data_IF_615021602205
#
_entry.id   IF_615021602205
#
_cell.length_a   1.000
_cell.length_b   1.000
_cell.length_c   1.000
_cell.angle_alpha   90.00
_cell.angle_beta   90.00
_cell.angle_gamma   90.00
#
_symmetry.space_group_name_H-M   'P 1'
#
loop_
_entity.id
_entity.type
_entity.pdbx_description
1 polymer ?
#
# COMPACT_ATOMS: atom_id res chain seq x y z
N UNK A 1 1.57 -4.76 43.92
CA UNK A 1 0.16 -4.28 43.49
C UNK A 1 0.48 -3.31 42.71
N UNK A 2 0.25 -1.94 43.16
CA UNK A 2 0.30 -0.42 42.66
C UNK A 2 1.49 -0.05 41.35
N UNK A 3 1.69 -0.65 40.61
CA UNK A 3 2.52 -0.06 39.80
C UNK A 3 2.61 -1.05 38.30
N UNK A 4 2.33 -2.05 38.00
CA UNK A 4 2.09 -2.95 37.37
C UNK A 4 1.09 -2.91 36.30
N UNK A 5 -0.37 -2.22 36.94
CA UNK A 5 -1.54 -2.65 36.50
C UNK A 5 -1.63 -1.34 35.00
N UNK A 6 -1.06 -0.05 35.14
CA UNK A 6 -0.68 0.85 33.65
C UNK A 6 0.12 0.01 32.55
N UNK A 7 0.69 -0.80 32.77
CA UNK A 7 1.43 -1.33 31.65
C UNK A 7 0.75 -2.28 31.10
N UNK A 8 0.16 -3.40 31.35
CA UNK A 8 -0.93 -4.42 30.57
C UNK A 8 -2.16 -3.13 29.59
N UNK A 9 -2.79 -2.49 29.99
CA UNK A 9 -3.53 -1.76 29.42
C UNK A 9 -3.17 -1.44 28.02
N UNK A 10 -2.18 -0.92 28.21
CA UNK A 10 -1.48 -0.22 27.15
C UNK A 10 -0.82 -1.36 26.29
N UNK A 11 -0.35 -2.58 26.69
CA UNK A 11 0.07 -3.38 25.40
C UNK A 11 -1.07 -4.16 25.02
N UNK A 12 -2.53 -4.43 25.67
CA UNK A 12 -3.35 -4.98 25.21
C UNK A 12 -3.84 -3.78 23.89
N UNK A 13 -3.80 -2.62 23.84
CA UNK A 13 -4.16 -1.89 23.15
C UNK A 13 -3.40 -1.29 22.21
N UNK A 14 -2.13 -1.46 22.29
CA UNK A 14 -0.83 -1.41 21.12
C UNK A 14 -1.73 -2.73 19.88
N UNK A 15 -1.94 -3.79 20.50
CA UNK A 15 -2.27 -4.89 19.83
C UNK A 15 -3.32 -5.13 18.87
N UNK A 16 -4.49 -4.33 19.01
CA UNK A 16 -5.64 -4.34 18.52
C UNK A 16 -5.44 -3.06 16.99
N UNK A 17 -3.95 -2.73 16.78
CA UNK A 17 -3.49 -1.89 15.39
C UNK A 17 -2.92 -2.62 14.58
N UNK A 18 -2.99 -3.63 14.39
CA UNK A 18 -1.81 -4.64 13.42
C UNK A 18 -2.81 -5.46 12.85
N UNK A 19 -2.36 -5.80 11.37
CA UNK A 19 -2.78 -6.86 10.49
C UNK A 19 -4.54 -6.64 9.75
N UNK A 20 -5.41 -7.50 9.31
CA UNK A 20 -6.79 -7.24 8.70
C UNK A 20 -7.25 -8.87 8.48
N UNK A 21 -8.80 -8.71 8.34
CA UNK A 21 -9.26 -10.12 8.19
C UNK A 21 -10.68 -10.27 7.52
N UNK A 22 -11.22 -10.65 6.01
CA UNK A 22 -12.58 -10.33 5.62
C UNK A 22 -13.66 -10.78 5.94
N UNK A 23 -15.17 -10.43 5.35
CA UNK A 23 -16.17 -10.76 4.58
C UNK A 23 -16.76 -9.42 3.49
N UNK A 24 -17.02 -9.37 2.41
CA UNK A 24 -17.46 -8.51 1.77
C UNK A 24 -19.19 -8.24 1.93
N UNK A 25 -19.40 -6.87 2.30
CA UNK A 25 -20.37 -6.25 2.02
C UNK A 25 -21.01 -5.49 1.24
N UNK A 26 -21.74 -5.94 0.60
CA UNK A 26 -22.75 -4.85 -0.36
C UNK A 26 -23.27 -3.84 0.05
N UNK A 27 -22.79 -2.76 -0.51
CA UNK A 27 -23.24 -1.12 0.00
C UNK A 27 -23.13 -0.34 -1.06
N UNK A 28 -24.21 0.83 -0.95
CA UNK A 28 -24.90 1.58 -2.28
C UNK A 28 -24.26 2.83 -2.29
N UNK A 29 -24.71 3.57 -3.39
CA UNK A 29 -23.38 4.31 -3.64
C UNK A 29 -23.25 5.83 -3.49
N UNK A 30 -24.12 6.12 -2.88
CA UNK A 30 -24.30 7.75 -2.15
C UNK A 30 -23.81 7.43 -0.84
N UNK A 31 -23.36 7.28 0.22
CA UNK A 31 -22.82 7.78 1.51
C UNK A 31 -21.23 8.33 1.58
N UNK A 32 -21.70 9.62 2.30
CA UNK A 32 -20.35 10.42 2.14
C UNK A 32 -19.64 10.29 3.34
N UNK A 33 -19.58 9.16 4.31
CA UNK A 33 -18.71 8.71 4.89
C UNK A 33 -17.76 7.20 4.23
N UNK A 34 -16.74 7.15 4.64
CA UNK A 34 -15.82 5.84 4.20
C UNK A 34 -16.11 5.60 5.92
N UNK A 35 -15.56 4.37 5.68
CA UNK A 35 -15.33 3.29 6.67
C UNK A 35 -14.77 2.27 6.97
N UNK A 36 -14.00 1.85 8.39
CA UNK A 36 -13.24 0.43 8.70
C UNK A 36 -13.91 -0.62 9.25
N UNK A 37 -13.81 -1.55 8.75
CA UNK A 37 -14.51 -2.86 9.37
C UNK A 37 -13.41 -3.72 9.66
N UNK A 38 -13.39 -4.73 11.17
CA UNK A 38 -12.32 -5.02 11.55
C UNK A 38 -13.20 -5.94 12.32
N UNK A 39 -12.95 -7.83 11.73
CA UNK A 39 -13.42 -8.90 12.48
C UNK A 39 -12.89 -9.21 13.56
N UNK A 40 -13.66 -9.96 14.34
CA UNK A 40 -13.03 -10.72 15.12
C UNK A 40 -12.18 -11.53 15.58
N UNK A 41 -11.75 -12.62 14.34
CA UNK A 41 -11.28 -13.49 13.79
C UNK A 41 -9.62 -12.91 13.31
N UNK A 42 -9.77 -11.27 12.96
CA UNK A 42 -8.76 -10.89 11.77
C UNK A 42 -8.29 -9.97 13.72
N UNK A 43 -8.93 -9.74 14.69
CA UNK A 43 -8.24 -9.00 15.53
C UNK A 43 -7.51 -9.79 16.33
N UNK A 44 -7.98 -11.03 16.96
CA UNK A 44 -7.17 -12.07 17.45
C UNK A 44 -5.94 -12.56 16.47
N UNK A 45 -6.16 -12.88 15.36
CA UNK A 45 -4.61 -12.86 14.25
C UNK A 45 -3.87 -12.18 14.71
N UNK A 46 -3.97 -10.67 14.68
CA UNK A 46 -2.66 -9.88 15.34
C UNK A 46 -2.38 -9.81 16.61
N UNK A 47 -3.39 -10.06 17.63
CA UNK A 47 -3.35 -10.79 18.83
C UNK A 47 -2.20 -11.80 18.87
N UNK A 48 -1.85 -12.97 18.44
CA UNK A 48 -1.12 -14.05 18.30
C UNK A 48 -0.03 -13.46 17.77
N UNK A 49 0.47 -12.48 16.66
CA UNK A 49 1.36 -12.10 16.24
C UNK A 49 2.54 -11.12 16.80
N UNK A 50 2.05 -10.23 17.63
CA UNK A 50 2.44 -9.43 18.44
C UNK A 50 2.96 -10.02 19.51
N UNK A 51 4.93 -10.04 19.18
CA UNK A 51 5.68 -11.46 20.27
C UNK A 51 5.80 -10.87 21.63
N UNK A 52 5.32 -9.93 22.39
CA UNK A 52 5.22 -9.82 23.90
C UNK A 52 3.55 -9.23 24.41
N UNK A 53 3.27 -9.43 24.83
CA UNK A 53 1.95 -8.85 24.98
C UNK A 53 2.55 -8.32 27.01
N UNK A 54 3.68 -8.11 26.98
CA UNK A 54 4.35 -7.71 28.10
C UNK A 54 4.51 -9.21 29.15
N UNK A 55 5.46 -8.76 30.07
CA UNK A 55 6.21 -10.23 30.47
C UNK A 55 5.21 -10.78 31.81
N UNK A 56 4.59 -11.88 31.08
CA UNK A 56 3.29 -12.58 31.43
C UNK A 56 1.93 -12.69 31.57
N UNK A 57 1.50 -11.64 30.38
CA UNK A 57 0.22 -12.02 29.68
C UNK A 57 0.23 -13.02 28.55
N UNK A 58 -0.73 -13.81 28.77
CA UNK A 58 -0.69 -14.86 28.10
C UNK A 58 -1.83 -15.44 27.63
N UNK A 59 -2.39 -15.95 26.44
CA UNK A 59 -3.99 -16.53 25.84
C UNK A 59 -5.03 -14.83 26.12
N UNK A 60 -3.82 -13.74 25.46
CA UNK A 60 -4.98 -13.02 25.06
C UNK A 60 -6.36 -12.95 23.85
N UNK A 61 -7.19 -12.82 24.17
CA UNK A 61 -8.50 -13.19 23.17
C UNK A 61 -9.36 -11.79 22.87
N UNK A 62 -9.70 -11.61 22.42
CA UNK A 62 -10.87 -10.44 21.99
C UNK A 62 -12.14 -11.08 21.12
N UNK A 63 -13.45 -11.18 22.19
CA UNK A 63 -14.30 -11.61 21.89
C UNK A 63 -15.15 -10.27 21.65
N UNK A 64 -15.65 -10.22 20.30
CA UNK A 64 -16.54 -9.14 19.48
C UNK A 64 -18.38 -9.82 19.75
N UNK A 65 -19.00 -8.45 21.07
CA UNK A 65 -20.52 -8.61 20.84
C UNK A 65 -21.14 -7.56 20.55
N UNK A 66 -22.69 -7.00 20.31
CA UNK A 66 -23.48 -6.24 20.23
C UNK A 66 -23.33 -4.90 20.81
N UNK A 67 -22.65 -4.07 20.89
CA UNK A 67 -22.23 -2.86 21.68
C UNK A 67 -20.91 -3.07 22.55
N UNK A 68 -20.30 -4.02 22.63
CA UNK A 68 -19.16 -4.57 23.60
C UNK A 68 -17.68 -4.99 22.98
N UNK A 69 -16.76 -5.24 23.48
CA UNK A 69 -15.69 -5.97 23.91
C UNK A 69 -15.40 -6.94 24.91
N UNK A 70 -15.28 -7.74 25.19
CA UNK A 70 -14.38 -8.91 26.04
C UNK A 70 -13.22 -9.03 26.02
N UNK A 71 -12.36 -8.75 26.67
CA UNK A 71 -10.79 -9.22 26.38
C UNK A 71 -11.11 -9.99 27.34
N UNK A 72 -10.47 -11.45 27.31
CA UNK A 72 -9.88 -12.43 27.94
C UNK A 72 -8.60 -12.92 27.73
N UNK A 73 -7.63 -12.97 29.00
CA UNK A 73 -6.06 -13.44 29.02
C UNK A 73 -6.17 -13.77 30.46
N UNK A 74 -4.89 -14.52 30.41
CA UNK A 74 -3.98 -15.34 31.86
C UNK A 74 -2.80 -13.86 32.18
N UNK A 75 -3.07 -13.57 33.20
CA UNK A 75 -1.87 -13.25 33.65
C UNK A 75 -0.79 -13.90 34.82
N UNK A 76 0.50 -13.97 35.05
CA UNK A 76 1.12 -14.32 36.29
C UNK A 76 1.27 -13.34 37.16
N UNK A 77 0.49 -14.42 38.22
CA UNK A 77 0.31 -13.47 39.56
C UNK A 77 1.26 -13.33 40.22
N UNK A 78 1.92 -12.55 41.28
CA UNK A 78 3.31 -12.12 42.18
C UNK A 78 3.94 -13.61 42.79
N UNK A 79 3.00 -14.76 42.48
CA UNK A 79 3.83 -15.92 43.27
C UNK A 79 3.95 -17.53 42.01
N UNK A 80 3.76 -16.97 41.11
CA UNK A 80 3.88 -17.43 39.43
C UNK A 80 2.57 -18.42 39.34
N UNK A 81 1.46 -18.36 40.16
CA UNK A 81 0.29 -18.57 40.12
C UNK A 81 -1.13 -17.80 38.88
N UNK A 82 -1.08 -18.74 37.94
CA UNK A 82 -2.28 -17.93 36.64
C UNK A 82 -3.20 -17.44 37.36
N UNK A 83 -3.66 -16.12 36.89
CA UNK A 83 -4.88 -15.32 37.50
C UNK A 83 -5.62 -15.50 35.64
N UNK A 84 -6.82 -16.03 35.33
CA UNK A 84 -7.62 -15.53 34.85
C UNK A 84 -8.27 -14.27 34.76
N UNK A 85 -8.05 -13.44 33.57
CA UNK A 85 -8.76 -11.91 33.59
C UNK A 85 -10.01 -11.96 32.81
N UNK A 86 -11.02 -11.40 32.64
CA UNK A 86 -11.91 -11.21 31.33
C UNK A 86 -12.15 -9.44 31.71
N UNK A 87 -12.64 -9.06 30.85
CA UNK A 87 -12.15 -6.78 30.43
C UNK A 87 -13.73 -6.74 29.71
N UNK A 88 -14.31 -6.72 30.05
CA UNK A 88 -15.72 -5.90 29.71
C UNK A 88 -15.70 -4.90 29.53
N UNK A 89 -15.74 -4.23 28.28
CA UNK A 89 -15.47 -2.67 27.51
C UNK A 89 -16.26 -2.43 26.41
N UNK A 90 -17.27 -1.13 26.69
CA UNK A 90 -17.81 -0.32 25.72
C UNK A 90 -17.33 1.30 24.49
N UNK A 91 -16.90 0.62 23.81
CA UNK A 91 -16.09 1.44 22.85
C UNK A 91 -17.41 2.86 22.90
N UNK A 92 -16.89 4.03 22.66
CA UNK A 92 -17.65 5.54 22.26
C UNK A 92 -16.64 6.69 21.98
N UNK A 93 -17.42 7.16 20.59
CA UNK A 93 -16.78 8.26 20.57
C UNK A 93 -16.46 9.60 20.44
N UNK A 94 -15.67 10.28 21.03
CA UNK A 94 -15.75 11.18 21.94
C UNK A 94 -14.67 12.04 21.13
N UNK A 95 -15.05 13.61 21.11
CA UNK A 95 -13.87 14.17 20.47
C UNK A 95 -13.51 14.22 18.95
N UNK A 96 -13.82 13.04 18.60
CA UNK A 96 -13.38 12.43 17.17
C UNK A 96 -12.33 11.06 17.08
N UNK A 97 -12.26 11.03 18.26
CA UNK A 97 -11.17 10.10 19.03
C UNK A 97 -12.10 8.59 19.30
N UNK A 98 -11.92 7.17 19.67
CA UNK A 98 -12.01 6.02 20.37
C UNK A 98 -12.01 6.36 21.85
N UNK A 99 -12.89 6.07 23.11
CA UNK A 99 -12.64 6.04 24.29
C UNK A 99 -13.14 4.75 24.53
N UNK A 100 -12.55 4.28 25.56
CA UNK A 100 -13.59 3.00 26.29
C UNK A 100 -13.83 2.62 27.44
N UNK A 101 -15.26 2.69 27.74
CA UNK A 101 -15.50 2.55 28.93
C UNK A 101 -15.98 0.86 29.27
N UNK A 102 -15.04 0.67 30.58
CA UNK A 102 -14.62 -0.45 31.27
C UNK A 102 -15.91 -0.88 32.25
N UNK A 103 -17.00 -1.50 31.62
CA UNK A 103 -18.17 -1.98 32.12
C UNK A 103 -18.34 -2.99 33.61
N UNK A 104 -17.32 -4.66 33.25
CA UNK A 104 -17.00 -5.30 33.76
C UNK A 104 -15.44 -5.46 33.91
N UNK A 105 -14.52 -6.40 35.17
CA UNK A 105 -13.73 -6.62 35.32
C UNK A 105 -14.15 -7.88 36.33
N UNK A 106 -13.42 -8.82 35.78
CA UNK A 106 -13.21 -9.90 36.92
C UNK A 106 -11.40 -11.39 36.51
N UNK A 107 -11.60 -11.55 38.38
CA UNK A 107 -10.43 -12.36 38.04
C UNK A 107 -10.73 -13.72 38.71
N UNK A 108 -10.62 -14.67 37.75
CA UNK A 108 -10.61 -16.13 38.39
C UNK A 108 -12.07 -15.85 38.65
N UNK A 109 -12.97 -15.23 37.49
CA UNK A 109 -14.59 -15.26 37.72
C UNK A 109 -14.79 -14.66 39.49
N UNK A 110 -14.58 -13.74 39.78
CA UNK A 110 -14.32 -12.72 41.24
C UNK A 110 -14.39 -11.30 40.55
N UNK A 111 -15.77 -10.80 40.03
CA UNK A 111 -16.36 -9.68 39.81
C UNK A 111 -15.98 -8.51 40.71
N UNK A 112 -14.60 -7.65 39.64
CA UNK A 112 -13.97 -6.61 40.61
C UNK A 112 -14.83 -5.29 40.71
N UNK A 113 -15.17 -4.83 41.77
CA UNK A 113 -16.14 -3.27 41.33
C UNK A 113 -15.34 -2.16 41.51
N UNK A 114 -15.67 -2.09 40.06
CA UNK A 114 -14.77 -0.95 39.55
C UNK A 114 -15.51 0.67 40.26
N UNK A 115 -16.35 0.94 40.47
CA UNK A 115 -17.22 1.80 41.46
C UNK A 115 -15.70 2.43 42.47
N UNK A 116 -15.98 1.51 43.28
CA UNK A 116 -14.68 1.75 44.25
C UNK A 116 -13.31 2.46 43.98
N UNK A 117 -12.63 1.93 43.08
CA UNK A 117 -11.71 2.57 41.87
C UNK A 117 -11.99 4.10 41.75
N UNK A 118 -12.99 4.44 41.19
CA UNK A 118 -13.60 6.02 40.25
C UNK A 118 -12.02 7.36 41.20
N UNK A 119 -12.05 7.01 42.07
CA UNK A 119 -11.36 7.96 43.33
C UNK A 119 -9.73 8.40 42.99
N UNK A 120 -9.00 7.73 41.75
CA UNK A 120 -7.71 8.21 41.41
C UNK A 120 -7.25 8.28 40.07
N UNK A 121 -7.90 9.31 39.63
CA UNK A 121 -7.08 9.77 38.06
C UNK A 121 -6.73 8.85 37.03
N UNK A 122 -8.12 8.04 37.16
CA UNK A 122 -8.36 7.08 36.07
C UNK A 122 -9.26 7.24 34.47
N UNK A 123 -8.98 8.78 34.30
CA UNK A 123 -10.30 9.16 33.63
C UNK A 123 -9.53 9.93 31.87
N UNK A 124 -8.06 9.44 31.90
CA UNK A 124 -7.60 10.75 31.11
C UNK A 124 -5.75 9.89 30.63
N UNK A 125 -5.20 8.73 31.03
CA UNK A 125 -4.10 8.14 30.85
C UNK A 125 -4.38 6.88 30.07
N UNK A 126 -5.56 6.66 29.52
CA UNK A 126 -5.85 5.51 28.64
C UNK A 126 -6.24 5.87 27.03
N UNK A 127 -5.14 4.74 26.18
CA UNK A 127 -5.73 5.18 24.47
C UNK A 127 -5.41 5.72 24.24
N UNK A 128 -3.89 6.09 23.91
CA UNK A 128 -2.71 6.37 23.46
C UNK A 128 -2.57 6.06 21.98
N UNK A 129 -2.75 4.80 22.25
CA UNK A 129 -1.93 3.73 21.17
C UNK A 129 -3.19 3.27 19.98
N UNK A 130 -4.04 3.49 20.57
CA UNK A 130 -5.19 3.73 19.56
C UNK A 130 -5.70 4.72 18.90
N UNK A 131 -5.26 5.66 19.49
CA UNK A 131 -5.22 7.10 18.39
C UNK A 131 -4.35 7.54 17.64
N UNK A 132 -3.26 7.13 17.66
CA UNK A 132 -2.45 7.07 16.34
C UNK A 132 -2.82 6.15 15.25
N UNK A 133 -3.52 5.18 15.61
CA UNK A 133 -4.23 4.28 14.28
C UNK A 133 -5.46 4.89 13.47
N UNK A 134 -6.53 5.46 14.52
CA UNK A 134 -7.19 6.24 14.05
C UNK A 134 -6.61 7.59 13.27
N UNK A 135 -5.90 8.08 13.76
CA UNK A 135 -5.71 9.99 12.91
C UNK A 135 -4.46 8.82 12.11
N UNK A 136 -4.27 8.45 11.55
CA UNK A 136 -3.24 7.75 10.43
C UNK A 136 -3.99 7.46 9.67
N UNK A 137 -5.38 6.74 9.63
CA UNK A 137 -6.28 6.13 8.72
C UNK A 137 -7.42 7.77 8.46
N UNK A 138 -7.75 8.47 9.16
CA UNK A 138 -9.11 8.93 8.89
C UNK A 138 -8.56 10.82 7.73
N UNK A 139 -7.29 10.83 7.38
CA UNK A 139 -6.70 12.20 6.80
C UNK A 139 -7.14 13.19 7.58
N UNK A 140 -7.15 12.78 9.44
CA UNK A 140 -7.26 14.07 10.06
C UNK A 140 -9.11 14.54 9.97
N UNK A 141 -9.64 13.70 9.59
CA UNK A 141 -10.96 13.30 9.49
C UNK A 141 -11.85 13.13 10.79
N UNK A 142 -12.19 13.82 11.67
CA UNK A 142 -12.86 13.31 12.64
C UNK A 142 -13.95 11.89 12.88
N UNK A 143 -13.80 11.14 13.83
CA UNK A 143 -14.97 9.82 13.70
C UNK A 143 -16.59 10.53 13.59
N UNK A 144 -17.16 9.59 13.00
CA UNK A 144 -18.90 9.98 12.66
C UNK A 144 -19.34 8.67 13.60
N UNK A 145 -19.16 7.52 13.59
CA UNK A 145 -19.74 6.42 13.43
C UNK A 145 -18.81 5.32 13.55
N UNK A 146 -19.47 4.19 15.20
CA UNK A 146 -18.69 3.14 15.78
C UNK A 146 -19.89 2.26 15.85
N UNK A 147 -20.00 1.02 15.33
CA UNK A 147 -20.87 -0.34 15.97
C UNK A 147 -19.78 -1.52 16.29
N UNK A 148 -20.24 -2.16 16.90
CA UNK A 148 -19.90 -3.35 17.30
C UNK A 148 -21.02 -4.13 17.25
N UNK A 149 -20.22 -5.42 16.17
CA UNK A 149 -21.63 -6.75 15.35
C UNK A 149 -21.16 -7.77 16.69
N UNK A 150 -22.19 -9.19 16.99
CA UNK A 150 -20.86 -10.39 16.90
C UNK A 150 -20.27 -10.57 16.70
N UNK A 151 -19.57 -10.12 15.61
CA UNK A 151 -18.27 -10.36 14.89
C UNK A 151 -17.33 -9.15 14.57
N UNK A 152 -17.93 -8.00 14.43
CA UNK A 152 -16.74 -7.14 14.08
C UNK A 152 -17.32 -5.76 14.26
N UNK A 153 -16.22 -5.00 14.47
CA UNK A 153 -16.27 -3.58 15.00
C UNK A 153 -16.05 -2.42 13.83
N UNK A 154 -17.09 -1.92 13.89
CA UNK A 154 -17.09 -0.71 12.56
C UNK A 154 -16.66 0.25 12.65
N UNK A 155 -15.79 1.28 12.31
CA UNK A 155 -15.30 2.55 12.21
C UNK A 155 -15.87 3.40 11.21
N UNK A 156 -16.71 4.97 11.12
CA UNK A 156 -16.93 5.55 10.14
C UNK A 156 -15.83 6.80 10.10
N UNK A 157 -15.96 7.83 8.96
CA UNK A 157 -15.85 9.06 9.36
C UNK A 157 -15.96 10.22 8.19
N UNK A 158 -16.20 11.21 8.12
CA UNK A 158 -16.48 12.08 7.22
C UNK A 158 -15.38 12.58 6.15
N UNK A 159 -15.42 12.25 4.81
CA UNK A 159 -14.59 12.49 3.49
C UNK A 159 -14.67 14.41 4.02
N UNK A 160 -13.19 14.73 4.39
CA UNK A 160 -12.89 16.12 3.95
C UNK A 160 -13.24 16.88 2.40
N UNK A 161 -13.07 15.96 1.28
CA UNK A 161 -13.77 16.38 0.39
C UNK A 161 -14.77 15.09 -0.50
N UNK A 162 -16.11 14.99 -0.74
CA UNK A 162 -17.00 14.29 -1.24
C UNK A 162 -16.64 13.81 -2.38
N UNK A 163 -16.11 14.70 -3.81
CA UNK A 163 -15.43 14.00 -4.95
C UNK A 163 -14.21 13.11 -4.83
N UNK A 164 -13.69 12.66 -3.43
CA UNK A 164 -11.86 12.05 -3.46
C UNK A 164 -12.62 10.70 -3.37
N UNK A 165 -12.24 9.43 -4.21
CA UNK A 165 -12.21 8.29 -4.62
C UNK A 165 -12.24 7.82 -2.61
N UNK A 166 -13.98 7.06 -2.71
CA UNK A 166 -13.67 6.33 -1.73
C UNK A 166 -12.96 4.97 -1.08
N UNK A 167 -12.17 4.88 -0.49
CA UNK A 167 -11.20 4.00 -0.18
C UNK A 167 -11.75 3.19 1.34
N UNK A 168 -11.93 1.72 0.70
CA UNK A 168 -12.51 1.18 0.70
C UNK A 168 -11.80 -0.09 1.84
N UNK A 169 -11.40 -0.37 2.92
CA UNK A 169 -10.43 -1.01 3.57
C UNK A 169 -10.90 -2.15 4.36
N UNK A 170 -11.50 -3.27 3.61
CA UNK A 170 -11.67 -4.28 3.93
C UNK A 170 -10.86 -5.73 4.16
N UNK A 171 -10.16 -5.69 4.98
CA UNK A 171 -8.40 -6.90 4.97
C UNK A 171 -7.77 -7.14 4.05
N UNK A 172 -6.56 -5.81 4.07
CA UNK A 172 -5.46 -6.31 3.27
C UNK A 172 -5.61 -5.92 1.71
N UNK A 173 -6.77 -6.51 1.01
CA UNK A 173 -7.38 -6.32 -0.07
C UNK A 173 -7.87 -4.59 0.06
N UNK A 174 -6.84 -3.39 -0.05
CA UNK A 174 -7.36 -2.30 -0.37
C UNK A 174 -7.88 -2.34 -1.35
N UNK A 175 -9.61 -1.65 -1.27
CA UNK A 175 -10.01 -1.40 -2.29
C UNK A 175 -10.26 0.20 -3.07
N UNK A 176 -9.54 0.53 -3.97
CA UNK A 176 -10.02 1.93 -4.38
C UNK A 176 -10.56 2.18 -5.38
N UNK A 177 -12.28 2.50 -5.54
CA UNK A 177 -12.83 3.19 -5.72
C UNK A 177 -12.89 4.38 -6.80
N UNK A 178 -12.79 4.13 -8.03
CA UNK A 178 -12.63 5.31 -8.66
C UNK A 178 -13.61 5.45 -9.80
N UNK A 179 -14.50 6.68 -8.88
CA UNK A 179 -15.77 7.00 -9.83
C UNK A 179 -15.35 7.68 -11.42
N UNK A 180 -16.16 7.73 -12.34
CA UNK A 180 -16.06 8.25 -13.87
C UNK A 180 -16.23 10.12 -13.35
N UNK A 181 -17.09 10.31 -12.52
CA UNK A 181 -17.29 11.95 -12.54
C UNK A 181 -15.98 12.60 -11.46
N UNK A 182 -15.16 11.78 -10.74
CA UNK A 182 -13.81 12.10 -10.28
C UNK A 182 -12.71 11.67 -11.66
N UNK A 183 -12.54 10.70 -11.93
CA UNK A 183 -12.10 10.83 -13.13
C UNK A 183 -11.77 11.97 -14.04
N UNK A 184 -12.97 12.17 -14.91
CA UNK A 184 -13.15 13.30 -15.72
C UNK A 184 -12.87 14.87 -14.95
N UNK A 185 -12.82 14.59 -13.60
CA UNK A 185 -12.53 16.16 -12.67
C UNK A 185 -11.02 16.49 -12.88
N UNK A 186 -10.48 15.35 -12.50
CA UNK A 186 -8.86 15.48 -12.49
C UNK A 186 -8.48 15.52 -13.77
N UNK A 187 -8.49 14.63 -14.94
CA UNK A 187 -7.80 14.63 -16.19
C UNK A 187 -8.56 16.09 -17.13
N UNK A 188 -9.88 17.07 -16.52
CA UNK A 188 -10.25 18.10 -17.26
C UNK A 188 -9.13 19.60 -16.96
N UNK A 189 -8.41 18.85 -15.34
CA UNK A 189 -7.84 19.99 -15.07
C UNK A 189 -5.89 20.17 -15.50
N UNK A 190 -5.88 18.74 -16.12
CA UNK A 190 -4.37 18.68 -16.40
C UNK A 190 -4.68 18.70 -17.96
N UNK A 191 -5.80 18.22 -18.96
CA UNK A 191 -5.85 18.03 -19.74
C UNK A 191 -7.42 18.55 -20.69
N UNK A 192 -7.69 19.33 -20.66
CA UNK A 192 -9.09 20.21 -21.36
C UNK A 192 -8.90 19.66 -22.70
N UNK A 193 -10.40 18.98 -22.87
CA UNK A 193 -11.19 18.40 -23.90
C UNK A 193 -11.01 16.94 -23.56
N UNK A 194 -10.31 15.86 -22.89
CA UNK A 194 -10.49 14.95 -22.77
C UNK A 194 -11.57 14.55 -21.34
N UNK A 195 -11.84 13.65 -22.45
CA UNK A 195 -12.97 12.38 -20.99
C UNK A 195 -12.60 11.19 -21.02
N UNK A 196 -13.29 10.51 -20.37
CA UNK A 196 -13.45 9.30 -19.79
C UNK A 196 -14.52 8.75 -19.15
N UNK A 197 -15.34 7.49 -19.98
CA UNK A 197 -16.29 6.75 -20.09
C UNK A 197 -16.55 5.47 -19.44
N UNK A 198 -16.46 4.84 -17.99
CA UNK A 198 -16.25 3.64 -18.03
C UNK A 198 -17.94 3.01 -18.23
N UNK A 199 -17.18 1.49 -18.39
CA UNK A 199 -18.35 0.40 -19.18
C UNK A 199 -17.70 -0.59 -18.91
N UNK A 200 -18.44 -1.60 -18.89
CA UNK A 200 -18.65 -3.03 -18.08
C UNK A 200 -17.17 -4.04 -18.65
N UNK A 201 -15.80 -4.12 -18.23
CA UNK A 201 -15.17 -4.88 -18.60
C UNK A 201 -14.25 -3.80 -19.66
N UNK A 202 -13.67 -2.48 -19.55
CA UNK A 202 -13.53 -1.74 -20.64
C UNK A 202 -13.51 -0.14 -20.13
N UNK A 203 -12.70 0.44 -20.65
CA UNK A 203 -12.36 2.31 -20.41
C UNK A 203 -12.88 3.19 -21.44
N UNK A 204 -13.90 3.41 -22.08
CA UNK A 204 -13.13 4.70 -23.39
C UNK A 204 -13.18 5.65 -22.94
N UNK A 205 -11.70 6.81 -23.28
CA UNK A 205 -11.26 7.61 -23.64
C UNK A 205 -11.29 8.71 -24.55
N UNK A 206 -12.12 9.78 -24.70
CA UNK A 206 -12.69 10.49 -25.55
C UNK A 206 -11.32 11.78 -25.55
N UNK A 207 -10.59 11.95 -26.43
CA UNK A 207 -9.75 13.38 -26.90
C UNK A 207 -10.40 14.29 -28.13
N UNK A 208 -10.76 15.66 -27.05
CA UNK A 208 -11.40 16.38 -28.64
C UNK A 208 -10.22 16.75 -28.43
N UNK A 209 -9.79 17.26 -29.53
CA UNK A 209 -8.76 18.69 -30.22
C UNK A 209 -9.13 20.01 -29.89
N UNK A 210 -8.55 20.38 -29.07
CA UNK A 210 -8.28 21.86 -28.63
C UNK A 210 -7.97 22.58 -29.62
N UNK A 211 -6.85 22.53 -30.74
CA UNK A 211 -6.52 22.84 -32.06
C UNK A 211 -7.55 22.59 -32.93
N UNK A 212 -8.38 23.77 -33.42
CA UNK A 212 -9.78 23.98 -33.98
C UNK A 212 -9.04 23.08 -35.86
N UNK A 213 -7.83 23.14 -36.21
CA UNK A 213 -7.20 22.89 -37.52
C UNK A 213 -6.64 21.07 -37.13
N UNK A 214 -6.67 21.06 -36.13
CA UNK A 214 -6.00 19.20 -36.27
C UNK A 214 -7.03 18.48 -36.10
N UNK A 215 -6.68 17.02 -36.75
CA UNK A 215 -7.98 15.93 -37.28
C UNK A 215 -9.06 15.78 -35.82
N UNK A 216 -10.31 15.87 -35.74
CA UNK A 216 -10.40 15.71 -34.52
C UNK A 216 -11.17 14.84 -33.63
N UNK A 217 -12.04 13.96 -33.45
CA UNK A 217 -12.62 13.22 -32.07
C UNK A 217 -11.81 12.35 -32.07
N UNK A 218 -10.48 11.96 -31.37
CA UNK A 218 -10.17 10.47 -31.16
C UNK A 218 -10.02 9.85 -29.78
N UNK A 219 -10.61 8.36 -29.86
CA UNK A 219 -11.87 7.74 -29.09
C UNK A 219 -10.67 6.61 -29.25
N UNK A 220 -10.07 6.17 -27.80
CA UNK A 220 -9.76 5.21 -27.56
C UNK A 220 -10.11 4.03 -26.93
N UNK A 221 -10.24 2.67 -26.88
CA UNK A 221 -10.53 1.90 -25.45
C UNK A 221 -9.85 1.15 -25.44
N UNK A 222 -9.60 0.92 -24.12
CA UNK A 222 -9.05 0.07 -23.23
C UNK A 222 -9.45 -0.88 -22.71
N UNK A 223 -8.97 -2.00 -22.37
CA UNK A 223 -9.52 -3.07 -22.33
C UNK A 223 -7.93 -3.43 -20.59
N UNK A 224 -8.31 -3.59 -19.37
CA UNK A 224 -7.34 -4.22 -18.78
C UNK A 224 -6.68 -5.61 -18.86
N UNK A 225 -5.71 -5.95 -18.89
CA UNK A 225 -5.69 -7.55 -18.17
C UNK A 225 -4.19 -7.13 -17.78
N UNK A 226 -4.64 -7.95 -16.38
CA UNK A 226 -3.93 -8.37 -15.43
C UNK A 226 -3.17 -9.35 -15.55
N UNK A 227 -1.80 -9.83 -15.79
CA UNK A 227 -0.81 -10.90 -15.55
C UNK A 227 0.37 -10.32 -14.38
N UNK A 228 0.16 -11.86 -13.40
CA UNK A 228 1.81 -11.10 -12.28
C UNK A 228 1.55 -9.96 -11.61
N UNK A 229 0.17 -10.10 -11.45
CA UNK A 229 0.44 -8.58 -10.35
C UNK A 229 0.38 -7.70 -10.83
N UNK A 230 0.26 -7.32 -11.93
CA UNK A 230 1.09 -6.11 -12.67
C UNK A 230 -0.66 -6.06 -14.06
N UNK A 231 -1.23 -4.39 -14.22
CA UNK A 231 -2.14 -4.24 -15.29
C UNK A 231 -1.70 -3.81 -16.52
N UNK A 232 -1.58 -4.40 -17.50
CA UNK A 232 -1.55 -3.98 -18.82
C UNK A 232 -2.47 -3.35 -19.19
N UNK A 233 -2.60 -2.49 -20.58
CA UNK A 233 -4.05 -1.86 -21.10
C UNK A 233 -3.56 -2.08 -22.59
N UNK A 234 -4.51 -3.01 -23.27
CA UNK A 234 -4.84 -3.30 -24.35
C UNK A 234 -6.07 -2.36 -25.12
N UNK A 235 -5.26 -1.86 -25.90
CA UNK A 235 -5.89 -0.61 -26.90
C UNK A 235 -7.20 -1.90 -27.72
N UNK A 236 -8.29 -1.97 -27.24
CA UNK A 236 -9.04 -2.66 -28.20
C UNK A 236 -10.38 -2.28 -29.18
N UNK A 237 -10.19 -0.67 -29.27
CA UNK A 237 -10.51 0.24 -30.26
C UNK A 237 -9.69 1.70 -30.08
N UNK A 238 -9.48 2.11 -31.49
CA UNK A 238 -9.34 3.71 -31.60
C UNK A 238 -10.25 3.73 -32.84
N UNK A 239 -10.68 5.13 -32.78
CA UNK A 239 -11.33 5.73 -34.18
C UNK A 239 -10.86 7.63 -33.89
N UNK A 240 -10.15 8.21 -34.67
CA UNK A 240 -10.40 9.38 -35.11
C UNK A 240 -11.62 10.24 -36.15
N UNK A 241 -12.03 10.78 -36.07
CA UNK A 241 -13.38 11.13 -36.22
C UNK A 241 -14.28 10.33 -36.91
N UNK A 242 -14.62 9.47 -35.91
CA UNK A 242 -15.31 8.14 -35.87
C UNK A 242 -14.98 6.91 -36.88
N UNK A 243 -13.87 6.99 -36.89
CA UNK A 243 -13.49 6.48 -38.48
C UNK A 243 -12.44 5.08 -37.64
N UNK A 244 -12.30 4.42 -37.43
CA UNK A 244 -12.02 3.18 -36.99
C UNK A 244 -10.66 3.03 -37.57
N UNK A 245 -9.66 2.96 -36.56
CA UNK A 245 -7.99 2.91 -36.90
C UNK A 245 -7.64 1.34 -37.47
N UNK A 246 -6.92 1.24 -38.53
CA UNK A 246 -6.64 -0.11 -38.97
C UNK A 246 -5.66 -0.72 -37.83
N UNK A 247 -5.76 -2.14 -37.36
CA UNK A 247 -5.17 -2.70 -36.37
C UNK A 247 -3.71 -3.40 -36.72
N UNK A 248 -2.93 -3.27 -38.03
CA UNK A 248 -2.13 -2.74 -38.25
C UNK A 248 -1.39 -1.66 -37.30
N UNK A 249 -1.88 -0.36 -37.45
CA UNK A 249 -1.41 1.21 -37.22
C UNK A 249 -1.93 0.75 -35.80
N UNK A 250 -2.69 0.39 -34.75
CA UNK A 250 -2.70 -0.58 -33.66
C UNK A 250 -1.69 -0.31 -32.51
N UNK A 251 -0.92 -1.52 -33.77
CA UNK A 251 0.10 -2.45 -33.08
C UNK A 251 1.83 -1.73 -33.36
N UNK A 252 1.78 -0.53 -34.01
CA UNK A 252 2.63 0.01 -34.07
C UNK A 252 2.40 1.66 -32.98
N UNK A 253 1.47 2.38 -32.72
CA UNK A 253 1.10 3.05 -31.98
C UNK A 253 1.13 2.56 -30.25
N UNK A 254 2.67 2.56 -29.85
CA UNK A 254 2.43 1.75 -28.64
C UNK A 254 2.41 3.02 -27.36
N UNK A 255 1.54 3.93 -27.22
CA UNK A 255 0.53 4.86 -26.42
C UNK A 255 0.72 3.90 -24.90
N UNK A 256 1.14 2.65 -24.73
CA UNK A 256 0.67 1.67 -24.12
C UNK A 256 2.47 2.30 -22.95
N UNK A 257 3.32 2.98 -23.27
CA UNK A 257 4.45 3.57 -22.48
C UNK A 257 3.70 4.76 -21.79
N UNK A 258 3.35 5.61 -22.68
CA UNK A 258 2.73 6.92 -21.55
C UNK A 258 1.29 6.77 -20.58
N UNK A 259 1.09 5.94 -20.91
CA UNK A 259 -0.23 5.00 -19.72
C UNK A 259 0.25 4.84 -18.77
N UNK A 260 1.54 4.22 -18.98
CA UNK A 260 2.21 2.95 -18.24
C UNK A 260 2.41 4.29 -16.79
N UNK A 261 2.80 5.66 -17.02
CA UNK A 261 3.17 6.51 -16.03
C UNK A 261 1.71 6.77 -15.10
N UNK A 262 1.01 7.38 -15.88
CA UNK A 262 -0.25 7.63 -15.27
C UNK A 262 -1.06 6.65 -14.36
N UNK A 263 -0.67 5.07 -14.21
CA UNK A 263 -1.35 4.59 -13.71
C UNK A 263 -0.30 4.40 -12.50
N UNK A 264 1.25 4.04 -12.87
CA UNK A 264 2.67 4.21 -11.89
C UNK A 264 2.08 5.05 -10.94
N UNK A 265 1.99 5.93 -10.90
CA UNK A 265 0.93 6.53 -9.77
C UNK A 265 0.64 6.56 -8.55
N UNK A 266 0.04 5.53 -9.16
CA UNK A 266 -1.05 5.14 -7.98
C UNK A 266 -0.80 3.31 -7.37
N UNK A 267 0.24 2.99 -7.34
CA UNK A 267 0.54 2.08 -7.04
C UNK A 267 1.17 1.51 -5.37
N UNK A 268 0.21 1.44 -4.83
CA UNK A 268 1.05 1.23 -3.31
C UNK A 268 1.63 -1.08 -3.64
N UNK A 269 2.21 -1.02 -2.66
CA UNK A 269 3.23 -2.13 -2.77
C UNK A 269 2.21 -3.65 -2.83
N UNK A 270 0.84 -4.14 -3.48
CA UNK A 270 0.73 -5.09 -3.79
C UNK A 270 0.70 -5.65 -5.22
N UNK A 271 0.17 -6.87 -4.91
CA UNK A 271 0.08 -7.57 -6.42
C UNK A 271 -1.19 -7.00 -6.88
N UNK A 272 -1.48 -6.25 -8.04
CA UNK A 272 -2.91 -6.26 -8.57
C UNK A 272 -3.76 -7.54 -9.17
N UNK A 273 -4.84 -7.64 -8.40
CA UNK A 273 -5.39 -9.20 -8.67
C UNK A 273 -6.71 -8.70 -9.31
N UNK A 274 -7.67 -8.30 -8.72
CA UNK A 274 -8.31 -7.99 -9.74
C UNK A 274 -8.95 -6.43 -10.36
N UNK A 275 -9.20 -6.01 -11.25
CA UNK A 275 -9.86 -4.77 -11.84
C UNK A 275 -11.47 -4.85 -12.51
N UNK A 276 -12.12 -4.48 -11.89
CA UNK A 276 -13.81 -4.55 -12.08
C UNK A 276 -13.92 -3.33 -12.49
N UNK A 277 -14.99 -3.03 -13.66
CA UNK A 277 -15.20 -1.86 -14.45
C UNK A 277 -16.92 -2.24 -14.11
N UNK A 278 -17.56 -1.28 -14.01
CA UNK A 278 -19.03 -1.14 -14.22
C UNK A 278 -19.46 -0.35 -15.64
N UNK A 279 -20.45 0.80 -15.15
CA UNK A 279 -20.80 1.91 -16.17
C UNK A 279 -20.87 3.07 -15.14
N UNK A 280 -20.31 3.08 -14.10
CA UNK A 280 -20.09 4.54 -13.67
C UNK A 280 -18.24 4.53 -12.30
N UNK A 281 -17.96 2.84 -12.04
CA UNK A 281 -17.16 2.48 -11.21
C UNK A 281 -15.99 1.89 -11.73
N UNK A 282 -14.57 2.14 -11.49
CA UNK A 282 -13.46 1.16 -11.76
C UNK A 282 -12.85 1.13 -10.10
N UNK A 283 -13.06 -0.62 -9.78
CA UNK A 283 -12.59 -0.79 -8.57
C UNK A 283 -11.16 -1.73 -9.16
N UNK A 284 -10.06 -1.74 -8.39
CA UNK A 284 -9.05 -1.89 -8.00
C UNK A 284 -8.51 -2.92 -6.75
N UNK A 285 -8.39 -4.34 -6.94
CA UNK A 285 -8.27 -4.70 -6.00
C UNK A 285 -6.90 -5.64 -6.07
N UNK A 286 -5.72 -5.39 -4.86
CA UNK A 286 -4.79 -6.56 -4.80
C UNK A 286 -4.75 -7.10 -4.03
N UNK A 287 -4.16 -8.35 -4.51
CA UNK A 287 -3.50 -9.71 -3.42
C UNK A 287 -2.38 -9.69 -2.76
N UNK A 288 -2.81 -10.51 -1.10
CA UNK A 288 -1.36 -10.32 -0.63
C UNK A 288 -1.65 -9.43 0.80
N UNK A 289 -1.46 -9.86 1.70
CA UNK A 289 -0.53 -8.58 3.07
C UNK A 289 0.16 -7.57 1.93
N UNK A 290 -0.39 -6.59 2.60
CA UNK A 290 0.37 -5.23 2.40
C UNK A 290 1.92 -5.52 2.84
N UNK A 291 2.81 -6.20 2.52
CA UNK A 291 3.96 -6.92 3.38
C UNK A 291 4.57 -6.05 4.15
N UNK A 292 4.39 -5.83 5.64
CA UNK A 292 4.96 -5.00 6.38
C UNK A 292 6.07 -4.10 6.38
N UNK A 293 7.01 -5.16 5.36
CA UNK A 293 8.69 -4.77 4.98
C UNK A 293 8.43 -3.86 4.06
N UNK A 294 7.78 -3.23 3.30
CA UNK A 294 8.01 -2.87 2.21
C UNK A 294 7.44 -1.30 2.63
N UNK A 295 6.74 -0.68 3.47
CA UNK A 295 5.40 0.30 3.69
C UNK A 295 6.43 0.74 4.92
N UNK A 296 6.38 0.07 6.02
CA UNK A 296 6.32 0.18 7.38
C UNK A 296 8.15 1.10 7.69
N UNK A 297 8.50 0.92 6.53
CA UNK A 297 10.04 1.17 6.50
C UNK A 297 10.50 2.53 6.98
N UNK A 298 9.77 3.80 6.70
CA UNK A 298 9.60 4.85 7.21
C UNK A 298 8.28 5.51 7.82
N UNK A 299 8.20 5.06 8.97
CA UNK A 299 7.72 6.21 9.91
C UNK A 299 8.18 7.67 9.83
N UNK A 300 7.47 8.72 10.94
CA UNK A 300 8.05 10.17 10.87
C UNK A 300 9.41 10.41 11.70
N UNK A 301 9.72 8.61 12.20
CA UNK A 301 11.03 8.97 13.05
C UNK A 301 12.58 8.81 11.54
N UNK A 302 11.96 8.05 10.51
CA UNK A 302 13.04 8.08 9.46
C UNK A 302 13.12 6.34 9.81
N UNK A 303 13.75 5.59 8.74
CA UNK A 303 14.46 3.90 8.96
C UNK A 303 14.65 3.54 7.59
N UNK A 304 14.66 2.26 7.16
CA UNK A 304 15.55 1.19 6.37
C UNK A 304 14.10 0.35 5.80
N UNK A 305 14.28 0.53 4.01
CA UNK A 305 13.86 -0.63 3.30
C UNK A 305 14.36 -1.66 2.63
N UNK A 306 13.77 -2.51 2.41
CA UNK A 306 14.99 -4.05 2.25
C UNK A 306 14.07 -4.86 0.68
N UNK A 307 15.19 -5.04 0.13
CA UNK A 307 14.86 -5.68 -1.16
C UNK A 307 15.47 -6.69 -1.64
N UNK A 308 14.83 -8.13 -1.50
CA UNK A 308 15.36 -9.67 -1.76
C UNK A 308 15.75 -9.23 -3.25
N UNK A 309 17.20 -10.24 -3.50
CA UNK A 309 17.53 -10.76 -4.92
C UNK A 309 16.08 -11.31 -5.33
N UNK A 310 15.66 -12.37 -4.61
CA UNK A 310 14.66 -13.06 -5.39
C UNK A 310 13.41 -12.29 -5.57
N UNK A 311 12.80 -10.80 -4.94
CA UNK A 311 12.01 -9.73 -4.93
C UNK A 311 12.05 -9.37 -6.58
N UNK A 312 13.39 -9.01 -6.25
CA UNK A 312 13.75 -8.25 -7.89
C UNK A 312 13.81 -8.60 -9.15
N UNK A 313 14.18 -10.12 -8.95
CA UNK A 313 13.87 -11.08 -9.86
C UNK A 313 12.66 -11.33 -10.34
N UNK A 314 11.29 -11.59 -9.80
CA UNK A 314 10.06 -11.77 -9.73
C UNK A 314 9.49 -10.20 -10.49
N UNK A 315 10.15 -9.54 -9.87
CA UNK A 315 9.21 -7.91 -10.34
C UNK A 315 9.86 -7.83 -11.67
N UNK A 316 11.49 -8.13 -12.30
CA UNK A 316 11.89 -7.42 -13.28
C UNK A 316 11.97 -8.89 -14.43
N UNK A 317 11.60 -9.77 -14.05
CA UNK A 317 11.20 -10.80 -15.12
C UNK A 317 10.66 -10.56 -16.10
N UNK A 318 10.11 -9.81 -16.48
CA UNK A 318 9.43 -9.37 -17.64
C UNK A 318 10.15 -9.31 -19.18
N UNK A 319 10.02 -10.57 -20.24
CA UNK A 319 10.63 -9.79 -21.42
C UNK A 319 10.52 -9.11 -22.27
N UNK A 320 10.99 -8.47 -22.87
CA UNK A 320 11.05 -7.75 -23.65
C UNK A 320 11.34 -8.11 -25.26
N UNK A 321 10.72 -7.57 -26.49
CA UNK A 321 11.72 -7.77 -27.74
C UNK A 321 12.62 -7.94 -28.29
N UNK A 322 13.81 -6.72 -27.24
CA UNK A 322 14.87 -6.65 -27.33
C UNK A 322 15.68 -7.53 -25.88
N UNK A 323 15.34 -7.81 -24.84
CA UNK A 323 15.78 -8.12 -23.74
C UNK A 323 15.42 -9.78 -23.29
N UNK A 324 15.76 -11.11 -23.09
CA UNK A 324 15.15 -11.73 -23.08
C UNK A 324 16.71 -12.39 -21.72
N UNK A 325 15.97 -13.20 -20.95
CA UNK A 325 17.02 -14.09 -19.73
C UNK A 325 17.46 -13.43 -18.66
N UNK A 326 16.77 -11.93 -18.67
CA UNK A 326 17.30 -10.81 -17.48
C UNK A 326 17.50 -11.12 -16.23
N UNK A 327 18.09 -11.60 -15.61
CA UNK A 327 18.73 -11.72 -14.01
C UNK A 327 19.63 -10.79 -13.28
N UNK A 328 18.93 -10.49 -12.25
CA UNK A 328 19.53 -9.57 -11.50
C UNK A 328 20.24 -10.51 -10.25
N UNK A 329 21.68 -10.22 -10.25
CA UNK A 329 22.51 -11.00 -8.87
C UNK A 329 22.96 -10.12 -8.16
N UNK A 330 22.48 -9.80 -6.66
CA UNK A 330 23.32 -8.85 -5.84
C UNK A 330 24.56 -9.30 -4.92
N UNK A 331 25.53 -8.53 -5.14
CA UNK A 331 26.68 -8.69 -4.18
C UNK A 331 26.96 -7.77 -3.70
N UNK A 332 27.93 -7.63 -2.50
CA UNK A 332 28.34 -7.06 -1.50
C UNK A 332 29.31 -5.59 -2.29
N UNK A 333 28.38 -4.69 -2.24
CA UNK A 333 28.59 -3.26 -2.37
C UNK A 333 28.48 -3.24 -3.85
N UNK A 334 27.27 -3.84 -4.93
CA UNK A 334 26.89 -4.08 -6.48
C UNK A 334 25.89 -4.52 -6.71
N UNK A 335 25.32 -4.63 -7.83
CA UNK A 335 24.33 -4.98 -8.47
C UNK A 335 24.73 -5.53 -9.77
N UNK A 336 24.62 -6.75 -10.31
CA UNK A 336 24.68 -7.03 -11.56
C UNK A 336 24.01 -8.00 -12.43
N UNK A 337 23.29 -7.08 -13.56
CA UNK A 337 22.63 -7.29 -13.96
C UNK A 337 22.76 -8.67 -15.48
N UNK A 338 22.53 -9.19 -15.44
CA UNK A 338 22.59 -9.78 -16.85
C UNK A 338 21.71 -10.30 -17.65
N UNK A 339 21.68 -10.27 -18.81
CA UNK A 339 20.36 -10.53 -20.22
C UNK A 339 21.29 -11.05 -21.29
N UNK A 340 19.94 -11.09 -22.28
CA UNK A 340 20.29 -11.55 -23.61
C UNK A 340 19.82 -10.17 -24.47
N UNK A 341 20.42 -9.08 -25.41
CA UNK A 341 19.96 -8.42 -25.74
C UNK A 341 20.14 -8.72 -27.46
N UNK A 342 18.68 -8.75 -28.15
CA UNK A 342 18.12 -8.89 -29.09
C UNK A 342 18.52 -7.58 -30.38
N UNK A 343 19.58 -7.57 -31.37
CA UNK A 343 19.40 -6.15 -31.98
C UNK A 343 19.44 -7.01 -33.51
N UNK A 344 20.06 -5.69 -34.46
CA UNK A 344 19.70 -6.32 -35.76
C UNK A 344 20.83 -7.17 -36.45
N UNK A 345 22.07 -7.17 -35.61
CA UNK A 345 23.17 -8.57 -35.98
C UNK A 345 22.45 -9.73 -35.00
N UNK A 346 21.52 -10.01 -34.48
CA UNK A 346 21.56 -10.91 -33.62
C UNK A 346 20.81 -10.57 -32.30
N UNK A 347 21.07 -11.91 -31.28
CA UNK A 347 21.27 -11.63 -30.22
C UNK A 347 22.58 -11.86 -29.34
N UNK A 348 22.91 -11.25 -28.43
CA UNK A 348 24.25 -11.32 -27.66
C UNK A 348 24.07 -11.29 -26.17
N UNK A 349 24.68 -11.91 -25.02
CA UNK A 349 24.90 -11.60 -23.77
C UNK A 349 25.31 -10.49 -23.17
N UNK A 350 24.34 -9.78 -22.67
CA UNK A 350 25.12 -8.54 -21.78
C UNK A 350 24.93 -8.62 -20.64
N UNK A 351 26.38 -8.10 -20.03
CA UNK A 351 26.21 -8.46 -18.25
C UNK A 351 26.82 -6.48 -17.72
N UNK A 352 26.27 -6.12 -17.13
CA UNK A 352 26.00 -4.38 -16.71
C UNK A 352 26.70 -4.71 -14.80
N UNK A 353 27.46 -3.79 -14.27
CA UNK A 353 27.67 -3.93 -13.22
C UNK A 353 27.22 -2.34 -12.60
N UNK A 354 26.65 -1.98 -11.70
CA UNK A 354 25.59 -0.86 -11.03
C UNK A 354 26.62 -1.04 -9.74
N UNK A 355 27.02 0.36 -8.93
CA UNK A 355 26.86 0.61 -7.62
C UNK A 355 26.30 1.83 -7.11
N UNK A 356 25.66 1.73 -6.08
CA UNK A 356 24.52 2.90 -5.69
C UNK A 356 25.64 3.60 -5.16
N UNK A 357 25.17 5.26 -5.44
CA UNK A 357 25.92 6.33 -5.13
C UNK A 357 24.59 7.56 -4.11
N UNK A 358 24.43 7.53 -3.02
CA UNK A 358 23.80 8.63 -2.25
C UNK A 358 24.21 9.86 -2.82
N UNK A 359 23.92 10.67 -3.82
CA UNK A 359 23.80 11.99 -3.64
C UNK A 359 22.64 13.16 -3.49
N UNK A 360 22.79 14.01 -3.02
CA UNK A 360 21.54 14.81 -2.58
C UNK A 360 20.08 14.67 -1.68
N UNK A 361 20.62 12.89 -0.91
CA UNK A 361 19.57 12.22 -0.35
C UNK A 361 18.82 11.42 -1.45
N UNK A 362 19.79 10.93 -3.09
CA UNK A 362 18.77 10.34 -3.52
C UNK A 362 19.81 9.17 -4.13
N UNK A 363 19.06 8.00 -4.65
CA UNK A 363 20.39 6.82 -5.00
C UNK A 363 20.26 7.12 -6.71
N UNK A 364 21.52 7.04 -6.98
CA UNK A 364 21.94 7.29 -8.24
C UNK A 364 22.58 5.87 -8.46
N UNK A 365 22.49 4.94 -9.64
CA UNK A 365 23.24 3.68 -10.06
C UNK A 365 24.51 4.53 -11.03
N UNK A 366 25.50 3.89 -10.61
CA UNK A 366 26.81 4.06 -11.36
C UNK A 366 26.94 2.75 -12.37
N UNK A 367 27.29 2.90 -13.64
CA UNK A 367 27.76 2.07 -13.95
C UNK A 367 29.04 1.29 -13.92
N UNK A 368 30.15 0.68 -13.46
CA UNK A 368 31.32 0.53 -12.92
C UNK A 368 31.89 -0.30 -14.13
N UNK A 369 31.17 -1.40 -14.51
CA UNK A 369 31.16 -2.19 -16.02
C UNK A 369 30.22 -2.55 -16.44
N UNK A 370 30.47 -3.00 -17.72
CA UNK A 370 29.68 -3.40 -19.09
C UNK A 370 30.38 -4.00 -19.97
N UNK A 371 29.88 -5.53 -20.46
CA UNK A 371 30.50 -6.40 -21.31
C UNK A 371 29.09 -7.00 -22.41
N UNK A 372 29.64 -6.86 -23.41
CA UNK A 372 28.58 -7.35 -24.44
C UNK A 372 29.57 -8.14 -25.43
N UNK A 373 28.75 -9.46 -25.50
CA UNK A 373 29.44 -10.70 -26.31
C UNK A 373 30.79 -11.16 -25.25
N UNK A 374 30.81 -10.51 -23.85
CA UNK A 374 32.02 -10.78 -23.31
C UNK A 374 33.10 -9.72 -23.71
N UNK A 375 33.05 -9.00 -24.22
CA UNK A 375 33.87 -7.92 -24.30
C UNK A 375 33.49 -6.69 -23.81
N UNK A 376 34.72 -6.18 -22.95
CA UNK A 376 34.42 -5.09 -21.49
C UNK A 376 33.74 -4.12 -22.66
N UNK A 377 33.45 -2.64 -22.53
CA UNK A 377 33.21 -1.23 -23.55
C UNK A 377 34.34 -0.53 -22.77
N UNK A 378 34.74 -0.02 -23.53
CA UNK A 378 35.45 1.41 -23.21
C UNK A 378 35.02 1.97 -22.07
N UNK A 379 35.86 2.56 -21.12
CA UNK A 379 35.67 3.91 -19.86
C UNK A 379 34.51 4.89 -21.32
N UNK A 380 35.43 5.62 -22.11
CA UNK A 380 34.49 6.75 -22.66
C UNK A 380 32.84 6.09 -22.68
N UNK A 381 33.01 5.32 -23.02
CA UNK A 381 31.74 4.61 -23.63
C UNK A 381 30.81 4.88 -22.52
N UNK A 382 31.31 3.74 -21.31
CA UNK A 382 30.42 3.31 -19.82
C UNK A 382 30.20 5.37 -19.47
N UNK A 383 31.24 6.33 -19.29
CA UNK A 383 31.22 7.44 -19.23
C UNK A 383 29.80 8.40 -19.56
N UNK A 384 29.69 8.00 -21.39
CA UNK A 384 28.48 8.61 -21.54
C UNK A 384 26.92 7.76 -21.58
N UNK A 385 27.52 6.69 -21.35
CA UNK A 385 26.63 5.63 -20.72
C UNK A 385 25.80 6.35 -19.88
N UNK A 386 26.58 6.69 -18.46
CA UNK A 386 26.30 6.81 -17.09
C UNK A 386 26.14 8.77 -17.30
N UNK A 387 25.95 9.43 -17.83
CA UNK A 387 25.79 10.58 -18.51
C UNK A 387 23.98 10.75 -19.31
N UNK A 388 24.44 9.81 -19.76
CA UNK A 388 22.74 9.47 -20.66
C UNK A 388 21.60 8.94 -19.70
N UNK A 389 21.88 7.88 -19.06
CA UNK A 389 21.37 7.12 -18.10
C UNK A 389 20.93 7.52 -16.83
N UNK A 390 21.93 9.05 -16.31
CA UNK A 390 21.09 9.77 -15.12
C UNK A 390 19.91 10.34 -15.58
N UNK A 391 19.47 10.85 -16.50
CA UNK A 391 18.49 11.28 -16.41
C UNK A 391 17.16 10.42 -16.53
N UNK A 392 17.15 9.07 -16.80
CA UNK A 392 16.10 7.69 -17.53
C UNK A 392 16.02 7.51 -15.77
N UNK A 393 17.24 6.97 -14.95
CA UNK A 393 16.91 6.19 -14.22
C UNK A 393 16.38 6.77 -12.45
N UNK A 394 16.50 8.07 -12.39
CA UNK A 394 16.00 8.94 -11.93
C UNK A 394 14.55 8.23 -11.24
N UNK A 395 13.59 7.85 -12.89
CA UNK A 395 12.39 8.37 -12.49
C UNK A 395 11.78 6.87 -11.97
N UNK A 396 12.33 6.06 -11.98
CA UNK A 396 12.43 4.30 -11.52
C UNK A 396 12.12 4.89 -10.17
N UNK A 397 12.90 5.44 -9.20
CA UNK A 397 13.50 5.45 -7.44
C UNK A 397 12.98 6.12 -7.06
N UNK A 398 12.50 7.66 -7.92
CA UNK A 398 11.80 8.94 -7.38
C UNK A 398 10.39 9.28 -6.83
N UNK A 399 9.66 8.13 -6.87
CA UNK A 399 7.99 7.53 -6.24
C UNK A 399 8.43 7.47 -4.51
N UNK A 400 10.04 7.31 -3.92
CA UNK A 400 9.75 7.56 -2.73
C UNK A 400 9.63 9.22 -2.24
N UNK A 401 9.17 9.58 -2.48
CA UNK A 401 9.28 11.32 -2.57
C UNK A 401 9.36 12.09 -1.41
N UNK A 402 9.14 11.36 -0.15
CA UNK A 402 8.67 11.33 1.35
C UNK A 402 10.12 11.41 2.33
N UNK A 403 11.50 10.82 1.88
CA UNK A 403 12.59 10.90 2.57
C UNK A 403 14.09 11.19 1.46
N UNK A 404 14.54 11.58 2.59
CA UNK A 404 15.65 11.93 1.94
C UNK A 404 17.20 10.75 2.31
N UNK A 405 17.31 9.54 1.50
CA UNK A 405 17.88 8.34 1.73
C UNK A 405 19.62 9.22 1.98
N UNK A 406 20.01 8.17 2.98
CA UNK A 406 21.36 8.33 3.71
C UNK A 406 22.40 7.53 3.38
N UNK A 407 21.94 6.57 3.32
CA UNK A 407 23.08 5.48 3.23
C UNK A 407 22.24 3.79 2.25
N UNK A 408 23.22 3.22 1.11
CA UNK A 408 22.48 1.93 0.30
C UNK A 408 23.43 1.39 1.08
N UNK A 409 22.96 -0.21 1.23
CA UNK A 409 24.05 -1.47 1.38
C UNK A 409 23.55 -2.39 0.39
N UNK A 410 24.51 -3.40 -0.03
CA UNK A 410 23.98 -4.10 -0.39
C UNK A 410 24.77 -5.73 -0.22
N UNK A 411 24.40 -6.75 -0.18
CA UNK A 411 24.78 -7.86 0.32
C UNK A 411 24.82 -9.02 -0.41
N UNK A 412 24.93 -10.19 -0.27
CA UNK A 412 25.08 -11.56 -1.45
C UNK A 412 23.32 -11.93 -1.55
N UNK A 413 22.19 -11.16 -0.78
CA UNK A 413 21.00 -11.39 -0.90
C UNK A 413 19.93 -9.73 -0.49
N UNK A 414 20.38 -9.09 -0.78
CA UNK A 414 19.41 -7.87 -0.19
C UNK A 414 19.97 -6.82 -0.70
N UNK A 415 19.28 -5.41 -0.71
CA UNK A 415 19.27 -4.15 -1.14
C UNK A 415 18.80 -3.19 0.09
N UNK A 416 19.65 -3.06 1.14
CA UNK A 416 18.90 -1.95 2.22
C UNK A 416 19.20 -0.57 1.88
N UNK A 417 18.15 0.15 2.09
CA UNK A 417 17.95 1.82 1.53
C UNK A 417 17.83 2.12 2.96
N UNK A 418 18.46 3.02 3.82
CA UNK A 418 18.08 3.70 4.82
C UNK A 418 18.09 4.99 4.63
N UNK A 419 17.07 6.08 5.08
CA UNK A 419 17.08 7.54 5.07
C UNK A 419 15.90 8.05 6.29
N UNK A 420 16.54 9.71 6.17
CA UNK A 420 15.47 10.58 6.94
C UNK A 420 14.03 10.90 6.49
N UNK A 421 12.97 10.94 7.23
CA UNK A 421 11.68 11.95 6.59
C UNK A 421 12.33 13.17 6.12
N UNK A 422 11.62 13.59 4.84
CA UNK A 422 11.64 14.69 4.56
C UNK A 422 10.42 16.07 5.54
N UNK A 423 10.89 16.76 6.02
CA UNK A 423 10.46 17.96 6.93
C UNK A 423 9.87 18.48 5.23
#
# INVERSE_FOLDING_TARGET
MKRYGKQWVMAVLMVMAVSLALVPAAHAQDDPYDSLTLTEGFINAALAEATTPGEGLTGLYVDLQPGQVILTATITGQQGNPLNIGLTMAPFISGGTIDWNATTLTINDFPIDLTTRAGQDSSQEAVSGLDDLVTSGTDGSPLTGLTVTDNALTLSWQRTNPSDPAVDIVDNDVSLTITEAYANTVLAADTPGMQVDFQPGQMTMTMNSVDPNAPGVTTVTFQPVIANGSITWNIVALTTDGVAVDAAQLQQNNLASAWRMFFTGMYEAGQLSDITFTETTKTLTWDGDLAEGNLGAFSSGGGTAEWTEAYINSTFGVTSSQYSDLYIDLQPGQVVMSANVTGDSGTVPETITFVPVVENGVIRWVITSLTINGQPLDEATIDSLNDTALTSWTNIIWQSARYTITSVTITDDTISATGDARY
#
